data_IF_907798481430
#
_entry.id   IF_907798481430
#
_cell.length_a   1.000
_cell.length_b   1.000
_cell.length_c   1.000
_cell.angle_alpha   90.00
_cell.angle_beta   90.00
_cell.angle_gamma   90.00
#
_symmetry.space_group_name_H-M   'P 1'
#
loop_
_entity.id
_entity.type
_entity.pdbx_description
1 polymer ?
#
# COMPACT_ATOMS: atom_id res chain seq x y z
N UNK A 1 2.02 7.72 -14.57
CA UNK A 1 2.65 6.58 -15.15
C UNK A 1 2.56 5.06 -14.33
N UNK A 2 2.30 4.40 -15.11
CA UNK A 2 1.44 2.52 -14.43
C UNK A 2 2.85 1.77 -15.14
N UNK A 3 1.97 0.50 -14.21
CA UNK A 3 3.12 -0.56 -14.16
C UNK A 3 2.89 -1.20 -15.46
N UNK A 4 3.66 -0.77 -16.60
CA UNK A 4 3.23 -1.30 -17.74
C UNK A 4 3.19 -2.95 -18.57
N UNK A 5 3.93 -3.91 -17.67
CA UNK A 5 3.63 -5.39 -17.74
C UNK A 5 3.23 -6.11 -16.44
N UNK A 6 2.61 -7.16 -16.61
CA UNK A 6 1.71 -8.05 -15.92
C UNK A 6 2.81 -9.30 -15.51
N UNK A 7 2.85 -10.30 -14.67
CA UNK A 7 3.30 -11.28 -14.80
C UNK A 7 3.13 -12.57 -15.82
N UNK A 8 1.77 -12.46 -16.20
CA UNK A 8 1.43 -12.93 -17.40
C UNK A 8 2.06 -12.90 -18.80
N UNK A 9 2.13 -11.13 -18.89
CA UNK A 9 2.31 -10.90 -20.21
C UNK A 9 4.36 -11.01 -20.61
N UNK A 10 4.62 -10.62 -18.84
CA UNK A 10 6.45 -11.18 -19.08
C UNK A 10 6.46 -12.78 -19.40
N UNK A 11 5.59 -14.26 -18.84
CA UNK A 11 5.39 -15.48 -18.65
C UNK A 11 5.45 -15.52 -20.42
N UNK A 12 4.26 -14.71 -21.09
CA UNK A 12 3.72 -15.83 -22.41
C UNK A 12 4.44 -14.99 -23.40
N UNK A 13 5.66 -14.01 -23.14
CA UNK A 13 6.39 -13.42 -24.19
C UNK A 13 7.22 -14.58 -24.85
N UNK A 14 6.88 -14.34 -26.24
CA UNK A 14 7.86 -15.13 -27.45
C UNK A 14 8.77 -14.41 -27.90
N UNK A 15 9.94 -14.05 -27.94
CA UNK A 15 10.75 -13.29 -28.86
C UNK A 15 11.38 -13.91 -29.88
N UNK A 16 11.21 -12.71 -31.37
CA UNK A 16 11.78 -13.82 -32.60
C UNK A 16 13.31 -13.86 -32.12
N UNK A 17 13.43 -15.06 -33.13
CA UNK A 17 15.00 -15.60 -32.64
C UNK A 17 15.45 -14.91 -34.25
N UNK A 18 16.97 -14.57 -34.17
CA UNK A 18 17.55 -13.46 -35.26
C UNK A 18 19.31 -14.53 -35.59
N UNK A 19 19.43 -13.99 -36.14
CA UNK A 19 21.25 -15.23 -36.90
C UNK A 19 22.01 -14.56 -35.94
N UNK A 20 22.12 -13.29 -35.26
CA UNK A 20 22.60 -13.26 -33.70
C UNK A 20 21.87 -12.32 -32.97
N UNK A 21 21.81 -13.32 -31.25
CA UNK A 21 20.94 -12.72 -30.38
C UNK A 21 21.43 -13.56 -29.57
N UNK A 22 20.42 -13.24 -28.31
CA UNK A 22 20.84 -13.93 -27.08
C UNK A 22 20.53 -15.61 -26.90
N UNK A 23 20.84 -15.99 -26.47
CA UNK A 23 20.53 -17.42 -25.56
C UNK A 23 19.24 -17.74 -25.66
N UNK A 24 17.88 -18.29 -25.99
CA UNK A 24 16.98 -18.26 -25.28
C UNK A 24 16.65 -18.89 -24.19
N UNK A 25 17.50 -19.74 -23.98
CA UNK A 25 17.82 -20.28 -22.19
C UNK A 25 17.77 -19.29 -21.09
N UNK A 26 19.19 -18.45 -21.59
CA UNK A 26 19.71 -17.71 -20.73
C UNK A 26 18.74 -16.58 -20.57
N UNK A 27 18.11 -16.14 -21.60
CA UNK A 27 16.95 -15.18 -21.32
C UNK A 27 15.52 -16.02 -20.61
N UNK A 28 15.28 -16.94 -20.35
CA UNK A 28 14.13 -17.43 -20.22
C UNK A 28 14.90 -17.37 -18.79
N UNK A 29 15.64 -17.92 -18.01
CA UNK A 29 16.38 -18.23 -16.50
C UNK A 29 16.18 -16.62 -16.16
N UNK A 30 16.52 -15.92 -16.70
CA UNK A 30 16.49 -14.22 -16.42
C UNK A 30 15.38 -13.65 -16.36
N UNK A 31 13.97 -14.28 -17.39
CA UNK A 31 13.23 -13.76 -16.99
C UNK A 31 11.76 -14.51 -15.83
N UNK A 32 12.47 -15.68 -15.83
CA UNK A 32 11.56 -16.45 -14.37
C UNK A 32 12.20 -15.42 -12.84
N UNK A 33 13.99 -15.46 -13.22
CA UNK A 33 13.60 -14.27 -11.88
C UNK A 33 13.44 -13.07 -11.89
N UNK A 34 13.07 -12.31 -13.19
CA UNK A 34 12.29 -11.04 -12.70
C UNK A 34 10.86 -11.31 -12.87
N UNK A 35 10.01 -12.67 -13.29
CA UNK A 35 8.66 -12.41 -12.70
C UNK A 35 8.70 -12.99 -10.87
N UNK A 36 9.71 -13.58 -10.75
CA UNK A 36 9.88 -13.95 -8.83
C UNK A 36 9.54 -12.79 -8.36
N UNK A 37 10.20 -11.63 -8.86
CA UNK A 37 10.79 -10.31 -7.92
C UNK A 37 9.10 -9.60 -8.24
N UNK A 38 8.80 -9.73 -9.24
CA UNK A 38 7.58 -9.13 -9.60
C UNK A 38 6.15 -9.38 -8.77
N UNK A 39 6.25 -10.72 -8.76
CA UNK A 39 5.31 -11.58 -7.61
C UNK A 39 5.60 -11.11 -6.27
N UNK A 40 7.41 -10.87 -5.95
CA UNK A 40 7.40 -10.62 -4.73
C UNK A 40 7.07 -8.81 -4.16
N UNK A 41 7.25 -7.85 -5.05
CA UNK A 41 6.81 -6.86 -5.03
C UNK A 41 5.34 -6.57 -4.94
N UNK A 42 4.78 -6.83 -5.56
CA UNK A 42 2.98 -7.25 -5.52
C UNK A 42 2.81 -7.66 -3.91
N UNK A 43 3.70 -9.00 -3.84
CA UNK A 43 2.85 -9.01 -2.37
C UNK A 43 3.49 -7.97 -1.37
N UNK A 44 4.68 -7.55 -1.43
CA UNK A 44 5.36 -6.26 -0.67
C UNK A 44 4.23 -4.88 -0.42
N UNK A 45 3.75 -4.73 -1.76
CA UNK A 45 2.93 -3.75 -1.90
C UNK A 45 1.75 -3.91 -1.70
N UNK A 46 1.10 -4.86 -1.49
CA UNK A 46 -0.17 -5.42 -0.67
C UNK A 46 -0.09 -5.09 0.77
N UNK A 47 1.11 -5.76 1.01
CA UNK A 47 1.37 -5.97 2.76
C UNK A 47 1.34 -3.89 3.04
N UNK A 48 2.43 -3.45 2.39
CA UNK A 48 2.69 -2.04 2.98
C UNK A 48 1.34 -1.30 3.01
N UNK A 49 -0.01 -1.94 1.88
CA UNK A 49 -0.88 -0.94 1.66
C UNK A 49 -1.91 -1.11 2.39
N UNK A 50 -2.06 -2.70 3.35
CA UNK A 50 -2.86 -3.08 4.59
C UNK A 50 -2.40 -2.06 5.69
N UNK A 51 -0.94 -2.55 5.84
CA UNK A 51 -0.57 -1.68 6.76
C UNK A 51 -0.78 -0.23 7.03
N UNK A 52 -0.69 0.90 5.97
CA UNK A 52 -0.88 1.70 5.94
C UNK A 52 -2.47 2.13 6.70
N UNK A 53 -2.80 1.26 5.61
CA UNK A 53 -5.05 1.44 6.34
C UNK A 53 -5.08 0.93 7.23
N UNK A 54 -4.71 0.25 8.40
CA UNK A 54 -4.67 -0.23 9.57
C UNK A 54 -4.04 0.74 10.41
N UNK A 55 -2.60 1.14 10.05
CA UNK A 55 -2.17 3.09 10.71
C UNK A 55 -3.52 4.06 10.61
N UNK A 56 -3.93 4.11 9.40
CA UNK A 56 -4.56 5.05 9.12
C UNK A 56 -6.02 4.70 10.11
N UNK A 57 -6.83 3.92 10.29
CA UNK A 57 -7.76 3.72 11.02
C UNK A 57 -7.12 4.20 12.44
N UNK A 58 -6.15 3.16 13.56
CA UNK A 58 -5.93 3.52 14.52
C UNK A 58 -5.98 5.02 14.73
N UNK A 59 -5.33 5.65 13.96
CA UNK A 59 -5.27 7.14 14.10
C UNK A 59 -6.29 8.07 14.09
N UNK A 60 -7.12 7.51 13.28
CA UNK A 60 -8.54 8.34 13.56
C UNK A 60 -9.50 7.60 14.68
N UNK A 61 -9.12 6.35 14.89
CA UNK A 61 -9.73 5.60 15.56
C UNK A 61 -9.14 7.25 17.52
N UNK A 62 -8.13 6.71 17.44
CA UNK A 62 -7.24 8.07 18.79
C UNK A 62 -7.91 9.50 18.08
N UNK A 63 -7.83 9.48 17.46
CA UNK A 63 -8.14 11.11 17.52
C UNK A 63 -10.24 11.41 17.86
N UNK A 64 -10.78 10.52 17.24
CA UNK A 64 -11.94 10.28 17.88
C UNK A 64 -12.09 10.44 18.91
N UNK A 65 -11.44 9.64 19.81
CA UNK A 65 -11.50 9.46 20.68
C UNK A 65 -11.21 11.08 21.63
N UNK A 66 -9.98 11.57 21.42
CA UNK A 66 -9.68 12.62 22.19
C UNK A 66 -10.78 13.45 21.90
N UNK A 67 -11.47 13.91 20.85
CA UNK A 67 -12.54 14.90 20.34
C UNK A 67 -13.79 14.62 21.12
N UNK A 68 -13.89 13.52 21.39
CA UNK A 68 -14.94 12.59 22.56
C UNK A 68 -14.42 13.09 24.15
N UNK A 69 -13.69 12.73 24.42
CA UNK A 69 -13.10 13.46 25.57
C UNK A 69 -12.90 14.73 25.76
N UNK A 70 -12.96 15.59 24.68
CA UNK A 70 -12.58 17.45 24.95
C UNK A 70 -14.23 17.57 25.05
N UNK A 71 -15.03 16.86 24.03
CA UNK A 71 -16.19 17.39 24.39
C UNK A 71 -16.74 17.20 25.17
N UNK A 72 -16.82 15.88 26.10
CA UNK A 72 -17.21 15.54 27.29
C UNK A 72 -16.85 17.00 28.62
N UNK A 73 -15.30 17.04 28.31
CA UNK A 73 -14.91 17.87 29.43
C UNK A 73 -15.23 19.21 29.11
N UNK A 74 -15.63 19.92 27.92
CA UNK A 74 -16.65 21.13 27.92
C UNK A 74 -18.19 20.98 28.42
N UNK A 75 -18.65 19.93 28.33
CA UNK A 75 -19.91 20.32 28.49
C UNK A 75 -19.85 19.74 30.02
N UNK A 76 -18.82 18.93 30.93
CA UNK A 76 -18.79 18.95 32.45
C UNK A 76 -18.55 20.80 32.78
N UNK A 77 -17.76 21.68 31.94
CA UNK A 77 -17.09 22.77 32.45
C UNK A 77 -18.34 23.36 32.25
N UNK A 78 -19.40 23.70 31.40
CA UNK A 78 -20.74 23.90 31.13
C UNK A 78 -21.68 24.13 32.44
N UNK A 79 -21.49 22.49 32.89
CA UNK A 79 -22.24 22.65 33.99
C UNK A 79 -21.73 22.90 35.02
N UNK A 80 -20.32 22.75 35.72
CA UNK A 80 -19.94 22.85 36.91
C UNK A 80 -19.63 24.76 37.09
N UNK A 81 -19.61 25.11 36.09
CA UNK A 81 -19.10 26.63 36.07
C UNK A 81 -19.88 27.29 35.24
N UNK A 82 -20.71 27.18 34.71
CA UNK A 82 -21.67 27.84 33.63
C UNK A 82 -20.81 28.48 32.13
N UNK A 83 -21.35 29.03 31.31
CA UNK A 83 -20.69 29.73 30.00
C UNK A 83 -19.67 30.40 30.55
N UNK A 84 -18.27 30.12 30.39
CA UNK A 84 -17.53 31.47 30.13
C UNK A 84 -17.87 32.54 29.64
N UNK A 85 -17.95 33.58 30.52
CA UNK A 85 -18.57 35.37 29.84
C UNK A 85 -17.26 35.46 29.24
N UNK A 86 -17.66 35.86 28.31
CA UNK A 86 -16.96 36.14 27.02
C UNK A 86 -16.54 37.66 27.42
#
# INVERSE_FOLDING_TARGET
MGIKLTFQEIHDKIFESTFRGYDQNQVNEFLDIIIKDYDLYNQIIRTLQEKIMQLQKSENHSMNTQEDILRRIRELETFAWGSPKA
#
